data_IF_021821351200
#
_entry.id   IF_021821351200
#
_cell.length_a   1.000
_cell.length_b   1.000
_cell.length_c   1.000
_cell.angle_alpha   90.00
_cell.angle_beta   90.00
_cell.angle_gamma   90.00
#
_symmetry.space_group_name_H-M   'P 1'
#
loop_
_entity.id
_entity.type
_entity.pdbx_description
1 polymer ?
#
# COMPACT_ATOMS: atom_id res chain seq x y z
N UNK A 1 -19.73 -2.28 -3.45
CA UNK A 1 -18.84 -1.26 -2.78
C UNK A 1 -19.84 -1.74 -1.01
N UNK A 2 -19.41 -2.12 0.17
CA UNK A 2 -19.77 -1.98 1.38
C UNK A 2 -19.27 -0.67 1.79
N UNK A 3 -20.32 0.12 2.48
CA UNK A 3 -20.62 1.08 3.44
C UNK A 3 -21.12 1.29 4.74
N UNK A 4 -20.55 2.11 5.35
CA UNK A 4 -21.09 1.54 6.99
C UNK A 4 -22.18 2.56 7.41
N UNK A 5 -22.54 3.93 6.32
CA UNK A 5 -23.41 4.96 6.53
C UNK A 5 -22.68 5.95 7.29
N UNK A 6 -21.66 5.93 8.21
CA UNK A 6 -20.77 6.93 8.56
C UNK A 6 -20.15 7.38 7.85
N UNK A 7 -20.30 8.62 8.79
CA UNK A 7 -19.11 9.60 7.40
C UNK A 7 -18.37 10.45 8.50
N UNK A 8 -16.86 10.78 8.30
CA UNK A 8 -16.45 11.68 9.78
C UNK A 8 -15.58 12.73 8.54
N UNK A 9 -15.93 13.71 8.99
CA UNK A 9 -15.47 15.14 8.63
C UNK A 9 -15.44 15.56 6.88
N UNK A 10 -16.58 14.80 6.14
CA UNK A 10 -17.60 14.73 5.29
C UNK A 10 -16.42 13.06 4.33
N UNK A 11 -15.87 12.67 5.02
CA UNK A 11 -15.18 11.70 4.35
C UNK A 11 -16.17 10.41 4.80
N UNK A 12 -16.75 9.81 3.94
CA UNK A 12 -17.52 7.90 3.99
C UNK A 12 -17.01 7.45 4.42
N UNK A 13 -16.96 6.15 5.04
CA UNK A 13 -16.66 5.08 6.26
C UNK A 13 -16.78 3.57 5.32
N UNK A 14 -16.01 2.80 4.54
CA UNK A 14 -16.64 1.95 3.89
C UNK A 14 -15.82 0.59 4.71
N UNK A 15 -16.09 -0.96 4.38
CA UNK A 15 -15.96 -1.97 5.12
C UNK A 15 -15.63 -2.82 4.10
N UNK A 16 -15.63 -2.60 2.70
CA UNK A 16 -15.06 -3.24 1.28
C UNK A 16 -14.71 -2.10 0.59
N UNK A 17 -13.94 -1.89 0.00
CA UNK A 17 -13.65 -1.00 -1.85
C UNK A 17 -13.95 -1.78 -2.84
N UNK A 18 -14.69 -0.97 -3.59
CA UNK A 18 -14.93 -1.60 -5.17
C UNK A 18 -14.63 -0.64 -5.90
N UNK A 19 -13.71 -0.12 -6.60
CA UNK A 19 -12.91 0.56 -7.50
C UNK A 19 -13.68 0.76 -8.88
N UNK A 20 -13.82 -0.74 -9.58
CA UNK A 20 -15.02 -0.35 -10.43
C UNK A 20 -16.71 -0.08 -10.06
N UNK A 21 -17.04 0.26 -9.08
CA UNK A 21 -18.29 1.26 -8.64
C UNK A 21 -18.45 2.04 -8.61
N UNK A 22 -17.02 2.72 -8.92
CA UNK A 22 -17.42 4.16 -8.39
C UNK A 22 -17.22 5.16 -10.40
N UNK A 23 -17.54 6.28 -10.23
CA UNK A 23 -17.83 6.98 -10.79
C UNK A 23 -16.40 7.67 -11.21
N UNK A 24 -15.98 8.18 -12.47
CA UNK A 24 -14.18 8.65 -12.60
C UNK A 24 -14.58 10.27 -11.92
N UNK A 25 -13.29 9.94 -11.34
CA UNK A 25 -12.55 11.41 -10.32
C UNK A 25 -11.95 10.87 -9.47
N UNK A 26 -12.16 11.98 -8.70
CA UNK A 26 -11.34 11.78 -6.81
C UNK A 26 -12.27 11.44 -5.91
N UNK A 27 -11.85 10.61 -5.20
CA UNK A 27 -12.48 9.81 -4.24
C UNK A 27 -11.68 9.54 -2.96
N UNK A 28 -12.36 9.80 -1.98
CA UNK A 28 -11.69 9.62 -0.22
C UNK A 28 -12.33 9.14 0.48
N UNK A 29 -12.15 7.95 1.38
CA UNK A 29 -12.69 7.05 2.28
C UNK A 29 -12.28 7.04 3.37
N UNK A 30 -12.64 6.63 4.65
CA UNK A 30 -11.68 5.99 5.67
C UNK A 30 -12.58 4.42 5.61
N UNK A 31 -11.27 3.36 5.16
CA UNK A 31 -11.57 1.92 5.45
C UNK A 31 -11.60 1.74 6.41
N UNK A 32 -12.69 0.81 7.06
CA UNK A 32 -12.67 0.29 8.62
C UNK A 32 -12.30 -1.22 8.33
N UNK A 33 -10.72 -0.72 9.08
CA UNK A 33 -9.97 -2.44 9.39
C UNK A 33 -10.45 -3.12 10.38
N UNK A 34 -10.84 -2.53 11.73
CA UNK A 34 -10.80 -3.31 12.47
C UNK A 34 -11.39 -2.42 13.71
N UNK A 35 -11.58 -2.96 15.06
CA UNK A 35 -11.92 -2.78 16.36
C UNK A 35 -10.42 -2.64 16.80
N UNK A 36 -10.21 -1.33 18.22
CA UNK A 36 -9.31 -1.96 19.23
C UNK A 36 -10.51 -2.27 20.61
N UNK A 37 -9.47 -2.74 21.20
CA UNK A 37 -10.21 -3.18 23.18
C UNK A 37 -11.25 -2.14 23.53
N UNK A 38 -11.08 -0.75 23.03
CA UNK A 38 -12.24 0.31 23.63
C UNK A 38 -13.20 0.27 22.87
N UNK A 39 -13.43 -0.28 21.66
CA UNK A 39 -14.45 -0.41 20.08
C UNK A 39 -14.42 0.67 19.43
N UNK A 40 -13.16 1.35 19.33
CA UNK A 40 -12.36 2.53 18.47
C UNK A 40 -12.25 1.75 16.80
N UNK A 41 -12.76 1.86 15.92
CA UNK A 41 -12.71 1.57 14.85
C UNK A 41 -11.13 2.14 14.96
N UNK A 42 -10.34 1.12 13.93
CA UNK A 42 -9.26 1.88 13.16
C UNK A 42 -9.47 1.64 11.82
N UNK A 43 -9.53 3.18 11.29
CA UNK A 43 -9.56 3.71 10.40
C UNK A 43 -8.57 3.83 9.23
N UNK A 44 -8.39 3.59 8.09
CA UNK A 44 -7.55 3.42 6.97
C UNK A 44 -7.71 4.60 6.08
N UNK A 45 -6.90 5.83 6.11
CA UNK A 45 -7.52 6.88 4.85
C UNK A 45 -7.26 6.58 3.83
N UNK A 46 -8.02 6.15 2.48
CA UNK A 46 -8.28 5.64 0.77
C UNK A 46 -8.50 6.57 0.22
N UNK A 47 -7.49 6.88 -1.17
CA UNK A 47 -7.79 7.92 -2.02
C UNK A 47 -7.79 7.07 -3.03
N UNK A 48 -9.13 7.78 -3.62
CA UNK A 48 -8.65 7.10 -5.21
C UNK A 48 -9.14 7.71 -6.43
N UNK A 49 -8.44 7.95 -7.36
CA UNK A 49 -8.26 8.38 -8.38
C UNK A 49 -8.62 7.58 -9.93
N UNK A 50 -9.98 7.72 -10.43
CA UNK A 50 -10.26 6.81 -11.25
C UNK A 50 -10.93 7.86 -12.66
N UNK A 51 -10.01 6.68 -13.91
CA UNK A 51 -9.98 7.36 -15.16
C UNK A 51 -11.33 7.50 -15.63
N UNK A 52 -11.74 8.11 -17.01
CA UNK A 52 -12.78 7.66 -17.70
C UNK A 52 -12.75 6.83 -18.43
N UNK A 53 -11.54 5.95 -18.98
CA UNK A 53 -11.79 4.88 -19.61
C UNK A 53 -11.06 4.31 -18.92
N UNK A 54 -11.70 2.68 -19.21
CA UNK A 54 -11.21 1.46 -18.29
C UNK A 54 -9.42 1.32 -18.82
N UNK A 55 -9.02 0.99 -17.42
CA UNK A 55 -7.36 0.47 -17.96
C UNK A 55 -6.96 -0.23 -16.47
N UNK A 56 -5.60 -0.15 -16.11
CA UNK A 56 -4.81 -0.68 -15.42
C UNK A 56 -5.54 -0.19 -13.94
N UNK A 57 -5.30 -0.84 -12.80
CA UNK A 57 -5.74 -0.80 -11.15
C UNK A 57 -4.16 -0.68 -10.81
N UNK A 58 -3.87 0.10 -11.00
CA UNK A 58 -2.30 0.48 -9.36
C UNK A 58 -2.95 0.97 -8.20
N UNK A 59 -2.08 0.11 -7.42
CA UNK A 59 -2.20 0.26 -6.06
C UNK A 59 -1.14 0.58 -5.10
N UNK A 60 -1.00 1.64 -4.46
CA UNK A 60 0.26 1.81 -4.03
C UNK A 60 -0.13 2.22 -1.98
N UNK A 61 0.44 1.52 -1.36
CA UNK A 61 0.39 1.64 0.08
C UNK A 61 1.39 2.06 0.19
N UNK A 62 1.42 2.71 2.07
CA UNK A 62 2.54 3.02 2.30
C UNK A 62 2.13 2.35 4.12
N UNK A 63 3.57 2.39 4.55
CA UNK A 63 3.26 2.39 6.13
C UNK A 63 2.62 0.78 6.52
N UNK A 64 2.50 -0.23 6.40
CA UNK A 64 1.98 -1.60 7.11
C UNK A 64 3.14 -1.65 7.76
N UNK A 65 4.60 -1.52 7.83
CA UNK A 65 5.17 -0.58 9.28
C UNK A 65 4.83 0.64 9.79
N UNK A 66 4.61 0.70 11.28
CA UNK A 66 4.23 2.10 11.59
C UNK A 66 5.11 2.81 11.97
N UNK A 67 6.44 2.80 11.64
CA UNK A 67 7.90 3.36 11.45
C UNK A 67 7.65 4.00 10.00
N UNK A 68 7.21 3.06 8.86
CA UNK A 68 8.06 3.83 8.10
C UNK A 68 7.05 4.45 6.94
N UNK A 69 7.39 5.90 7.62
CA UNK A 69 6.79 6.88 7.39
C UNK A 69 6.91 7.84 5.36
N UNK A 70 8.25 7.40 4.65
CA UNK A 70 8.56 8.13 3.82
C UNK A 70 7.14 8.08 2.74
N UNK A 71 6.63 6.43 2.61
CA UNK A 71 5.74 6.64 1.59
C UNK A 71 4.43 7.32 1.36
N UNK A 72 4.44 7.83 2.77
CA UNK A 72 3.43 9.34 2.70
C UNK A 72 3.70 10.39 2.33
N UNK A 73 4.40 10.60 2.29
CA UNK A 73 5.56 11.72 1.32
C UNK A 73 5.30 11.02 -0.08
N UNK A 74 5.67 10.25 -0.61
CA UNK A 74 5.74 9.90 -1.75
C UNK A 74 4.18 10.09 -2.20
N UNK A 75 3.04 9.57 -1.51
CA UNK A 75 2.36 9.65 -1.99
C UNK A 75 0.95 11.34 -1.93
N UNK A 76 1.48 11.37 -1.05
CA UNK A 76 1.27 12.84 -1.30
C UNK A 76 1.34 14.10 -2.25
N UNK A 77 2.63 13.40 -2.39
CA UNK A 77 3.50 14.27 -3.75
C UNK A 77 3.23 13.65 -4.90
N UNK A 78 2.31 12.50 -5.59
CA UNK A 78 2.33 12.03 -6.61
C UNK A 78 0.66 12.48 -6.74
N UNK A 79 -0.11 12.87 -5.89
CA UNK A 79 -1.72 12.62 -5.75
C UNK A 79 -2.13 14.09 -6.80
N UNK A 80 -1.25 15.09 -6.53
CA UNK A 80 -1.20 16.37 -7.51
C UNK A 80 -1.17 16.10 -8.89
N UNK A 81 -0.49 15.40 -9.27
CA UNK A 81 -0.07 15.06 -10.61
C UNK A 81 -1.07 14.01 -11.18
N UNK A 82 -2.11 13.11 -10.40
CA UNK A 82 -2.57 12.18 -10.82
C UNK A 82 -4.17 13.30 -11.42
N UNK A 83 -4.23 13.40 -13.19
CA UNK A 83 -5.47 13.83 -13.17
C UNK A 83 -6.93 13.08 -13.97
N UNK A 84 -7.74 12.70 -13.13
CA UNK A 84 -8.96 11.92 -13.39
C UNK A 84 -9.27 11.92 -15.20
N UNK A 85 -9.30 13.28 -15.51
CA UNK A 85 -9.10 13.27 -17.11
C UNK A 85 -8.76 13.03 -18.25
N UNK A 86 -7.28 12.52 -17.85
CA UNK A 86 -6.29 12.72 -18.42
C UNK A 86 -5.85 11.27 -18.03
N UNK A 87 -6.09 10.32 -17.22
CA UNK A 87 -6.39 8.68 -16.58
C UNK A 87 -6.91 7.94 -17.22
N UNK A 88 -6.16 6.76 -17.71
CA UNK A 88 -6.81 5.40 -18.20
C UNK A 88 -6.79 4.54 -17.11
N UNK A 89 -7.51 3.73 -16.49
CA UNK A 89 -7.72 3.15 -15.40
C UNK A 89 -8.23 3.44 -14.32
N UNK A 90 -7.23 2.97 -12.82
CA UNK A 90 -7.71 3.66 -11.49
C UNK A 90 -6.35 3.42 -10.71
N UNK A 91 -6.16 4.45 -10.16
CA UNK A 91 -4.77 4.85 -9.19
C UNK A 91 -5.62 4.55 -7.43
N UNK A 92 -5.36 3.49 -6.83
CA UNK A 92 -5.80 3.44 -5.44
C UNK A 92 -4.36 4.05 -4.34
N UNK A 93 -4.48 4.87 -3.86
CA UNK A 93 -3.51 5.00 -2.98
C UNK A 93 -4.15 5.30 -1.17
N UNK A 94 -3.21 4.66 -0.70
CA UNK A 94 -3.21 4.03 1.21
C UNK A 94 -2.05 4.48 1.96
N UNK A 95 -2.07 5.98 2.10
CA UNK A 95 -0.85 6.68 2.79
C UNK A 95 -0.34 5.79 4.00
N UNK A 96 -1.39 5.32 4.64
CA UNK A 96 -0.78 4.90 5.99
C UNK A 96 -1.92 3.59 6.09
N UNK A 97 -1.31 2.57 6.20
CA UNK A 97 -1.78 0.95 5.60
C UNK A 97 -1.88 0.60 7.27
N UNK A 98 -1.23 0.71 8.49
CA UNK A 98 -1.66 0.72 9.85
C UNK A 98 -1.70 1.67 10.74
N UNK A 99 -2.35 2.60 10.82
CA UNK A 99 -2.73 3.70 12.03
C UNK A 99 -2.39 3.46 13.27
N UNK A 100 -2.82 1.93 13.86
CA UNK A 100 -2.11 1.84 14.69
C UNK A 100 -0.73 1.84 15.64
N UNK A 101 0.13 1.25 14.04
CA UNK A 101 1.56 1.28 14.25
C UNK A 101 2.48 2.50 14.50
N UNK A 102 1.82 3.35 13.49
CA UNK A 102 1.65 4.86 13.27
C UNK A 102 1.96 5.84 14.60
N UNK A 103 0.60 5.52 15.03
CA UNK A 103 0.43 6.18 16.25
C UNK A 103 1.32 5.99 17.48
N UNK A 104 1.98 4.75 17.28
CA UNK A 104 3.14 4.21 18.67
C UNK A 104 4.31 4.42 17.96
N UNK A 105 5.05 5.11 16.30
CA UNK A 105 6.10 4.69 15.89
C UNK A 105 6.95 3.85 16.10
N UNK A 106 5.84 2.38 15.36
CA UNK A 106 6.22 1.30 15.70
C UNK A 106 5.94 0.40 14.98
N UNK A 107 7.10 -0.12 14.34
CA UNK A 107 7.33 -1.17 12.80
C UNK A 107 5.98 -2.12 13.07
N UNK A 108 4.90 -2.41 14.33
CA UNK A 108 4.24 -3.95 14.56
C UNK A 108 3.01 -3.08 14.80
N UNK A 109 1.92 -4.06 14.60
CA UNK A 109 0.44 -3.82 14.86
C UNK A 109 0.48 -4.29 16.28
N UNK A 110 -0.43 -3.20 17.15
CA UNK A 110 -0.09 -3.64 18.36
C UNK A 110 -1.23 -4.44 18.86
N UNK A 111 -1.17 -5.73 18.50
CA UNK A 111 -2.00 -6.74 19.03
C UNK A 111 -0.65 -7.39 19.82
N UNK A 112 -0.77 -8.02 21.28
CA UNK A 112 0.08 -8.72 21.88
C UNK A 112 -0.29 -10.02 21.21
N UNK A 113 0.54 -11.13 21.10
CA UNK A 113 0.60 -12.66 21.22
C UNK A 113 1.06 -13.03 22.63
N UNK A 114 1.14 -14.59 22.26
CA UNK A 114 1.07 -15.32 24.02
C UNK A 114 2.50 -14.96 24.35
N UNK A 115 3.15 -14.85 23.54
CA UNK A 115 4.74 -14.30 23.91
C UNK A 115 5.06 -12.65 23.92
N UNK A 116 3.80 -11.89 24.11
CA UNK A 116 3.96 -10.65 24.10
C UNK A 116 4.73 -10.04 23.19
N UNK A 117 5.38 -10.56 22.21
CA UNK A 117 5.76 -9.85 20.85
C UNK A 117 3.99 -8.80 20.28
N UNK A 118 4.59 -7.81 19.75
CA UNK A 118 3.18 -7.31 18.68
C UNK A 118 3.38 -8.10 17.46
N UNK A 119 2.47 -7.71 16.58
CA UNK A 119 2.15 -8.58 15.30
C UNK A 119 2.76 -7.84 14.28
N UNK A 120 3.89 -8.49 13.32
CA UNK A 120 4.13 -7.77 12.17
C UNK A 120 3.23 -8.04 10.99
N UNK A 121 2.40 -7.18 10.71
CA UNK A 121 1.20 -7.83 9.25
C UNK A 121 2.04 -7.72 8.64
N UNK A 122 3.06 -8.05 7.80
CA UNK A 122 4.11 -8.16 6.79
C UNK A 122 4.55 -9.94 6.69
N UNK A 123 3.95 -10.79 7.70
CA UNK A 123 4.25 -11.50 8.30
C UNK A 123 2.37 -12.52 8.25
N UNK A 124 1.51 -11.97 7.84
CA UNK A 124 0.13 -12.31 8.25
C UNK A 124 -0.84 -12.46 6.68
N UNK A 125 0.01 -11.85 5.85
CA UNK A 125 -1.18 -11.98 4.52
C UNK A 125 -1.36 -13.09 4.47
N UNK A 126 -2.91 -14.06 3.66
CA UNK A 126 -3.98 -12.93 3.51
C UNK A 126 -4.78 -13.03 5.09
N UNK A 127 -4.28 -13.52 6.14
CA UNK A 127 -4.61 -13.32 7.53
C UNK A 127 -6.26 -14.34 7.34
N UNK A 128 -6.88 -14.45 8.55
CA UNK A 128 -8.19 -15.00 9.23
C UNK A 128 -9.19 -14.24 9.34
N UNK A 129 -10.49 -14.06 9.43
CA UNK A 129 -11.51 -13.21 10.17
C UNK A 129 -11.64 -13.79 11.24
N UNK A 130 -11.21 -14.70 11.43
CA UNK A 130 -12.13 -15.89 12.85
C UNK A 130 -10.82 -16.06 13.38
N UNK A 131 -9.46 -15.51 13.28
CA UNK A 131 -8.04 -16.26 13.86
C UNK A 131 -8.03 -15.20 15.52
N UNK A 132 -7.76 -15.97 16.32
CA UNK A 132 -7.85 -15.08 17.93
C UNK A 132 -6.81 -13.95 17.98
N UNK A 133 -5.74 -14.20 16.73
CA UNK A 133 -5.18 -13.03 16.74
C UNK A 133 -5.55 -11.97 15.95
N UNK A 134 -5.64 -11.00 16.83
CA UNK A 134 -6.36 -9.12 16.02
C UNK A 134 -5.52 -8.63 14.99
N UNK A 135 -4.48 -9.04 14.39
CA UNK A 135 -3.21 -8.66 13.55
C UNK A 135 -3.69 -9.28 12.22
N UNK A 136 -3.78 -10.79 12.80
CA UNK A 136 -4.55 -11.75 11.67
C UNK A 136 -5.83 -11.23 10.72
N UNK A 137 -6.49 -11.06 11.79
CA UNK A 137 -7.69 -10.47 11.44
C UNK A 137 -8.10 -8.65 10.40
N UNK A 138 -7.37 -8.18 11.54
CA UNK A 138 -6.35 -6.94 10.31
C UNK A 138 -5.75 -7.55 8.91
N UNK A 139 -5.12 -8.44 8.98
CA UNK A 139 -4.57 -9.07 7.49
C UNK A 139 -5.71 -9.10 6.70
N UNK A 140 -6.77 -9.76 7.42
CA UNK A 140 -7.74 -10.39 6.47
C UNK A 140 -8.86 -9.08 6.00
N UNK A 141 -8.62 -8.05 6.94
CA UNK A 141 -9.37 -7.05 6.16
C UNK A 141 -9.05 -6.50 4.82
N UNK A 142 -7.40 -6.10 5.14
CA UNK A 142 -6.82 -5.63 4.50
C UNK A 142 -7.09 -6.61 2.87
N UNK A 143 -6.64 -7.62 3.31
CA UNK A 143 -6.28 -8.71 1.81
C UNK A 143 -7.66 -8.84 1.53
N UNK A 144 -8.83 -9.31 1.95
CA UNK A 144 -9.95 -9.42 1.30
C UNK A 144 -11.11 -8.26 0.69
N UNK A 145 -10.64 -7.62 1.75
CA UNK A 145 -12.04 -5.69 1.34
C UNK A 145 -11.57 -5.16 1.01
N UNK A 146 -10.01 -4.88 1.00
CA UNK A 146 -8.76 -3.87 0.62
C UNK A 146 -8.47 -3.62 -0.91
N UNK A 147 -7.38 -5.12 -0.69
CA UNK A 147 -6.35 -5.20 -1.85
C UNK A 147 -6.87 -6.32 -2.79
N UNK A 148 -7.91 -7.19 -2.74
CA UNK A 148 -8.65 -8.31 -3.84
C UNK A 148 -9.61 -7.52 -4.92
N UNK A 149 -9.54 -7.84 -6.36
CA UNK A 149 -10.44 -6.89 -6.71
C UNK A 149 -9.57 -5.58 -6.91
N UNK A 150 -8.92 -5.07 -6.26
CA UNK A 150 -9.06 -3.55 -6.30
C UNK A 150 -7.38 -2.97 -6.80
N UNK A 151 -6.53 -4.25 -7.61
CA UNK A 151 -5.22 -4.25 -7.40
C UNK A 151 -4.71 -4.97 -9.07
N UNK A 152 -4.29 -4.83 -10.61
CA UNK A 152 -3.95 -5.25 -11.16
C UNK A 152 -2.34 -5.52 -11.37
N UNK A 153 -1.67 -4.13 -10.45
CA UNK A 153 -0.38 -3.80 -10.33
C UNK A 153 -0.55 -3.06 -8.85
N UNK A 154 0.88 -3.85 -8.16
CA UNK A 154 0.46 -2.83 -6.34
C UNK A 154 2.14 -3.06 -6.15
N UNK A 155 2.47 -1.81 -5.69
CA UNK A 155 3.37 -1.34 -5.13
C UNK A 155 3.57 -1.23 -3.20
N UNK A 156 4.01 -1.95 -2.81
CA UNK A 156 4.18 -1.74 -1.27
C UNK A 156 5.43 -0.94 -0.89
N UNK A 157 5.15 0.51 -0.50
CA UNK A 157 5.99 1.44 -0.14
C UNK A 157 6.97 0.93 1.39
N UNK A 158 8.28 0.92 1.89
CA UNK A 158 8.88 0.38 2.83
C UNK A 158 9.82 1.57 2.93
N UNK A 159 10.59 1.13 3.85
CA UNK A 159 11.60 1.87 4.48
C UNK A 159 12.45 0.91 5.20
N UNK A 160 13.59 0.85 5.51
CA UNK A 160 14.68 -0.08 6.75
C UNK A 160 13.98 0.51 7.74
N UNK A 161 14.38 -0.67 8.59
CA UNK A 161 13.72 -0.67 9.84
C UNK A 161 14.44 0.11 10.78
N UNK A 162 13.46 0.92 11.83
CA UNK A 162 14.90 1.61 12.94
C UNK A 162 15.99 1.52 12.96
N UNK A 163 16.97 2.60 12.91
CA UNK A 163 18.72 2.47 13.03
C UNK A 163 19.38 2.45 11.81
N UNK A 164 18.40 1.98 10.99
CA UNK A 164 19.62 1.83 9.67
C UNK A 164 18.97 2.54 7.96
N UNK A 165 19.54 2.22 7.31
CA UNK A 165 18.81 3.20 5.78
C UNK A 165 19.02 2.20 4.59
N UNK A 166 18.38 1.99 3.48
CA UNK A 166 18.29 1.57 1.93
C UNK A 166 18.66 2.69 1.36
N UNK A 167 19.43 2.60 0.28
CA UNK A 167 19.25 3.23 -1.22
C UNK A 167 18.35 3.37 -1.84
N UNK A 168 17.35 3.84 -2.97
CA UNK A 168 16.22 3.10 -3.41
C UNK A 168 16.62 1.71 -3.68
N UNK A 169 16.14 1.01 -3.23
CA UNK A 169 16.30 -0.69 -3.14
C UNK A 169 14.74 -1.46 -3.60
N UNK A 170 14.65 -2.43 -4.05
CA UNK A 170 13.66 -3.15 -4.16
C UNK A 170 13.90 -4.61 -4.38
N UNK A 171 12.92 -5.44 -3.50
CA UNK A 171 12.77 -6.68 -3.28
C UNK A 171 11.62 -7.05 -4.63
N UNK A 172 12.32 -8.20 -5.42
CA UNK A 172 11.33 -8.27 -6.97
C UNK A 172 11.41 -9.71 -6.99
N UNK A 173 10.36 -10.86 -7.14
CA UNK A 173 10.07 -11.89 -7.51
C UNK A 173 10.47 -12.17 -8.48
N UNK A 174 11.69 -12.39 -9.49
CA UNK A 174 12.25 -12.70 -10.70
C UNK A 174 11.63 -13.87 -11.47
N UNK A 175 11.19 -15.12 -10.20
CA UNK A 175 10.32 -16.15 -11.41
C UNK A 175 9.08 -15.74 -12.19
N UNK A 176 8.30 -14.07 -11.42
CA UNK A 176 7.77 -14.01 -12.11
C UNK A 176 7.83 -12.88 -13.38
N UNK A 177 7.66 -13.07 -14.85
CA UNK A 177 7.81 -12.25 -15.80
C UNK A 177 7.20 -10.72 -15.72
N UNK A 178 6.15 -10.47 -15.27
CA UNK A 178 5.26 -9.31 -15.17
C UNK A 178 5.95 -8.38 -13.96
N UNK A 179 6.21 -9.31 -12.80
CA UNK A 179 7.32 -8.62 -11.95
C UNK A 179 8.73 -8.08 -11.93
N UNK A 180 9.41 -8.69 -13.01
CA UNK A 180 10.76 -8.25 -13.88
C UNK A 180 10.40 -6.99 -14.46
N UNK A 181 9.17 -7.17 -15.73
CA UNK A 181 8.86 -6.28 -16.40
C UNK A 181 8.83 -4.90 -15.33
N UNK A 182 7.87 -5.46 -14.39
CA UNK A 182 7.69 -3.91 -13.16
C UNK A 182 8.98 -2.89 -12.80
N UNK A 183 10.01 -4.36 -12.31
CA UNK A 183 10.50 -3.91 -11.64
C UNK A 183 11.82 -2.85 -12.56
N UNK A 184 12.07 -3.09 -13.45
CA UNK A 184 12.81 -3.06 -14.90
C UNK A 184 12.17 -1.11 -15.23
N UNK A 185 10.99 -1.13 -14.95
CA UNK A 185 10.55 0.59 -15.19
C UNK A 185 10.65 1.35 -13.47
N UNK A 186 11.70 0.70 -12.57
CA UNK A 186 11.56 1.51 -11.34
C UNK A 186 13.46 2.25 -11.83
N UNK A 187 13.55 3.27 -11.07
CA UNK A 187 15.47 3.53 -11.43
C UNK A 187 15.47 3.39 -10.27
N UNK A 188 15.28 1.94 -9.40
CA UNK A 188 15.84 1.47 -8.26
C UNK A 188 17.67 1.67 -8.65
N UNK A 189 18.41 2.11 -7.37
CA UNK A 189 19.74 1.86 -7.34
C UNK A 189 20.35 0.67 -7.33
N UNK A 190 18.86 -0.43 -6.45
CA UNK A 190 19.87 -1.57 -6.44
C UNK A 190 18.33 -2.51 -6.64
N UNK A 191 18.64 -4.01 -6.85
CA UNK A 191 17.35 -4.67 -7.05
C UNK A 191 18.19 -6.15 -6.48
N UNK A 192 17.54 -6.83 -5.55
CA UNK A 192 17.62 -7.95 -4.80
C UNK A 192 16.41 -9.03 -5.29
N UNK A 193 16.99 -9.94 -6.31
CA UNK A 193 16.32 -11.05 -6.68
C UNK A 193 16.22 -12.02 -5.09
N UNK A 194 14.79 -12.11 -4.64
CA UNK A 194 14.56 -12.96 -3.62
C UNK A 194 12.72 -13.87 -3.81
N UNK A 195 13.28 -15.06 -3.20
CA UNK A 195 12.07 -16.22 -2.87
C UNK A 195 10.98 -15.92 -2.66
N UNK A 196 10.94 -14.47 -1.77
CA UNK A 196 9.45 -13.68 -1.45
C UNK A 196 9.58 -14.48 0.13
N UNK A 197 8.96 -13.93 1.43
CA UNK A 197 8.86 -13.83 2.55
C UNK A 197 7.52 -14.46 2.58
N UNK A 198 6.97 -15.48 3.21
CA UNK A 198 5.74 -16.19 3.29
C UNK A 198 4.78 -15.19 4.38
N UNK A 199 3.81 -14.80 4.25
CA UNK A 199 2.38 -14.01 4.43
C UNK A 199 2.58 -12.49 4.48
N UNK A 200 3.92 -11.95 3.76
CA UNK A 200 4.29 -11.11 3.37
C UNK A 200 3.52 -9.99 2.09
N UNK A 201 3.18 -9.19 1.96
CA UNK A 201 2.28 -8.38 0.76
C UNK A 201 2.46 -8.70 -0.40
N UNK A 202 3.64 -8.16 -1.19
CA UNK A 202 4.17 -8.80 -2.29
C UNK A 202 4.42 -10.48 -2.44
N UNK A 203 5.02 -11.44 -1.82
CA UNK A 203 4.87 -12.62 -2.03
C UNK A 203 3.55 -12.93 -2.18
N UNK A 204 2.41 -12.66 -1.37
CA UNK A 204 1.23 -13.76 -1.49
C UNK A 204 0.79 -12.54 -2.79
N UNK A 205 0.54 -11.90 -2.95
CA UNK A 205 0.10 -11.20 -3.86
C UNK A 205 0.41 -11.53 -5.51
N UNK A 206 1.87 -11.49 -5.97
CA UNK A 206 2.71 -12.29 -7.25
C UNK A 206 1.79 -13.96 -6.79
N UNK A 207 1.84 -14.65 -5.30
CA UNK A 207 1.18 -16.10 -5.52
C UNK A 207 -0.33 -16.07 -5.97
N UNK A 208 -1.34 -15.07 -5.99
CA UNK A 208 -2.24 -14.52 -5.81
C UNK A 208 -2.90 -13.88 -7.37
N UNK A 209 -1.67 -14.24 -8.18
CA UNK A 209 -1.67 -13.21 -9.95
C UNK A 209 -1.51 -11.74 -10.00
N UNK A 210 -1.56 -10.88 -8.86
CA UNK A 210 -1.48 -9.62 -8.95
C UNK A 210 0.47 -9.35 -8.69
N UNK A 211 0.71 -8.87 -10.22
CA UNK A 211 2.33 -8.19 -9.56
C UNK A 211 2.37 -7.44 -9.05
N UNK A 212 3.60 -7.41 -7.62
CA UNK A 212 3.84 -6.73 -6.83
C UNK A 212 5.38 -6.15 -6.53
N UNK A 213 5.67 -5.41 -6.15
CA UNK A 213 7.12 -4.90 -5.70
C UNK A 213 7.09 -4.49 -4.04
N UNK A 214 7.79 -4.55 -3.39
CA UNK A 214 8.48 -4.21 -2.13
C UNK A 214 9.32 -3.14 -2.45
N UNK A 215 9.43 -1.44 -2.03
CA UNK A 215 9.99 -0.45 -2.95
C UNK A 215 10.76 -0.10 -1.49
N UNK A 216 12.16 0.05 -1.24
CA UNK A 216 12.55 0.44 -0.29
C UNK A 216 12.75 2.16 -0.48
N UNK A 217 12.52 2.47 0.69
CA UNK A 217 13.26 4.29 0.77
C UNK A 217 13.80 4.67 1.58
N UNK A 218 15.00 5.03 1.91
CA UNK A 218 15.28 5.39 2.29
C UNK A 218 15.65 4.77 4.65
N UNK A 219 15.36 6.15 5.12
CA UNK A 219 15.54 5.41 7.09
C UNK A 219 14.26 5.68 7.19
N UNK A 220 13.54 4.69 8.25
CA UNK A 220 12.52 4.64 8.87
C UNK A 220 12.35 6.11 9.97
N UNK A 221 10.98 6.66 9.72
CA UNK A 221 11.07 7.37 10.47
C UNK A 221 11.59 8.85 10.53
N UNK A 222 11.92 9.21 9.35
CA UNK A 222 12.15 10.38 8.98
C UNK A 222 11.83 10.71 7.71
N UNK A 223 11.86 12.19 7.17
CA UNK A 223 11.57 12.44 5.92
C UNK A 223 12.23 12.77 5.01
N UNK A 224 12.78 12.01 3.86
CA UNK A 224 14.38 12.20 3.46
C UNK A 224 14.07 12.64 1.84
N UNK A 225 13.84 14.53 1.68
CA UNK A 225 13.34 14.60 0.18
C UNK A 225 14.28 13.92 -1.11
N UNK A 226 15.62 13.54 -0.53
CA UNK A 226 16.44 13.20 -1.24
C UNK A 226 16.00 11.83 -2.01
N UNK A 227 15.12 11.09 -1.26
CA UNK A 227 14.55 9.34 -1.61
C UNK A 227 12.99 10.32 -1.92
N UNK A 228 12.29 10.77 -1.40
CA UNK A 228 11.02 11.07 -2.13
C UNK A 228 10.43 12.45 -2.85
N UNK A 229 11.75 12.86 -3.55
CA UNK A 229 11.65 13.78 -4.44
C UNK A 229 11.96 13.26 -5.73
N UNK A 230 11.41 13.86 -6.70
CA UNK A 230 11.67 13.73 -8.30
C UNK A 230 13.43 14.22 -7.85
N UNK A 231 14.16 12.95 -8.12
CA UNK A 231 15.55 13.48 -8.29
C UNK A 231 15.65 14.45 -9.88
N UNK A 232 16.46 15.22 -10.34
CA UNK A 232 16.15 15.55 -11.29
C UNK A 232 16.55 15.40 -12.93
N UNK A 233 16.32 14.12 -12.45
CA UNK A 233 16.58 12.85 -14.04
C UNK A 233 15.27 12.11 -13.91
N UNK A 234 14.41 11.84 -13.64
CA UNK A 234 13.95 10.58 -13.98
C UNK A 234 12.69 9.93 -13.01
N UNK A 235 12.41 10.05 -11.84
CA UNK A 235 11.51 9.45 -10.92
C UNK A 235 10.74 9.51 -11.43
N UNK A 236 9.31 10.40 -12.08
CA UNK A 236 8.15 10.64 -11.86
C UNK A 236 7.67 10.78 -13.48
N UNK A 237 9.15 10.65 -14.79
CA UNK A 237 8.70 10.52 -15.97
C UNK A 237 8.96 8.69 -16.21
N UNK A 238 8.29 7.77 -14.94
CA UNK A 238 8.38 6.71 -15.03
C UNK A 238 6.70 6.67 -14.16
N UNK A 239 6.26 7.00 -13.43
CA UNK A 239 4.73 7.38 -13.23
C UNK A 239 4.21 7.29 -14.90
N UNK A 240 4.51 8.28 -15.49
CA UNK A 240 3.37 8.45 -17.07
C UNK A 240 3.90 7.21 -17.73
N UNK A 241 5.44 6.54 -17.97
CA UNK A 241 5.16 5.36 -18.61
C UNK A 241 4.73 4.61 -18.21
N UNK A 242 4.37 4.11 -16.56
CA UNK A 242 3.37 3.31 -16.01
C UNK A 242 1.79 3.64 -17.04
N UNK A 243 1.59 5.25 -17.10
CA UNK A 243 0.17 5.69 -17.54
C UNK A 243 0.35 5.03 -19.08
N UNK A 244 1.47 5.47 -19.87
CA UNK A 244 1.33 5.37 -21.25
C UNK A 244 1.51 3.70 -21.48
N UNK A 245 1.91 2.75 -20.50
CA UNK A 245 1.44 1.48 -21.08
C UNK A 245 0.35 1.02 -20.95
N UNK A 246 -0.84 1.73 -20.09
CA UNK A 246 -1.78 1.81 -19.59
C UNK A 246 -2.94 2.47 -20.76
N UNK A 247 -1.63 2.80 -22.04
CA UNK A 247 -2.56 3.35 -23.16
C UNK A 247 -3.10 2.53 -24.28
#
# INVERSE_FOLDING_TARGET
MKTTNDIIDGVPVIEKLSVDELAAGKHRFFFKASTDSLGNYHRIPVIVVKGAEPGTKLFIQSTLHGDEVQGVDVIHQLLPHLDPAALKGTVVLVPGANPPGMQLASRYYPSQNETQTFTNLNRMMPGDAKSSNAGSRYAYALWHNLYMDNADIFLDLHTQSTGTAFPFFMFADFRSADVCRLAALQPADQILEDDGIDGSVETELVRAGVPSLTIELGCANVFDPDMTQPRRSGHFEHFDRLRDDCG
#
